data_IF_326714763541
#
_entry.id   IF_326714763541
#
_cell.length_a   1.000
_cell.length_b   1.000
_cell.length_c   1.000
_cell.angle_alpha   90.00
_cell.angle_beta   90.00
_cell.angle_gamma   90.00
#
_symmetry.space_group_name_H-M   'P 1'
#
loop_
_entity.id
_entity.type
_entity.pdbx_description
1 polymer ?
#
# COMPACT_ATOMS: atom_id res chain seq x y z
N UNK A 1 -17.14 -6.54 3.37
CA UNK A 1 -15.96 -6.13 3.51
C UNK A 1 -15.65 -5.73 5.07
N UNK A 2 -15.00 -6.40 6.03
CA UNK A 2 -14.85 -5.99 7.28
C UNK A 2 -13.68 -5.20 6.79
N UNK A 3 -13.89 -3.76 6.94
CA UNK A 3 -12.76 -2.61 6.58
C UNK A 3 -11.64 -2.26 7.65
N UNK A 4 -12.14 -2.36 8.81
CA UNK A 4 -11.88 -2.36 10.35
C UNK A 4 -10.24 -3.55 10.14
N UNK A 5 -10.92 -4.37 9.58
CA UNK A 5 -9.80 -5.78 9.70
C UNK A 5 -8.85 -5.58 8.66
N UNK A 6 -9.59 -5.25 7.39
CA UNK A 6 -8.99 -4.68 5.98
C UNK A 6 -7.63 -4.14 6.05
N UNK A 7 -7.76 -2.87 6.91
CA UNK A 7 -6.74 -1.71 6.99
C UNK A 7 -6.20 -1.92 8.83
N UNK A 8 -6.20 -3.08 8.98
CA UNK A 8 -5.48 -3.32 10.48
C UNK A 8 -3.61 -3.47 10.11
N UNK A 9 -3.41 -3.33 9.45
CA UNK A 9 -1.88 -2.91 8.97
C UNK A 9 -1.48 -1.22 8.94
N UNK A 10 -1.22 -1.16 10.29
CA UNK A 10 -0.69 0.21 10.18
C UNK A 10 0.87 1.27 9.89
N UNK A 11 1.57 0.51 9.28
CA UNK A 11 2.88 0.63 9.06
C UNK A 11 3.61 -0.05 8.17
N UNK A 12 4.32 -0.06 7.31
CA UNK A 12 5.13 -0.78 6.32
C UNK A 12 5.81 -2.18 7.17
N UNK A 13 5.91 -3.31 6.36
CA UNK A 13 6.32 -4.26 7.23
C UNK A 13 8.17 -4.07 6.34
N UNK A 14 8.89 -4.70 7.50
CA UNK A 14 10.42 -4.61 7.46
C UNK A 14 11.00 -4.86 5.86
N UNK A 15 10.08 -5.69 5.21
CA UNK A 15 10.38 -6.20 4.07
C UNK A 15 9.67 -5.57 2.66
N UNK A 16 9.00 -3.87 3.25
CA UNK A 16 8.00 -3.33 2.25
C UNK A 16 8.85 -2.75 1.28
N UNK A 17 8.87 -2.80 0.01
CA UNK A 17 9.13 -2.76 -1.34
C UNK A 17 9.02 -1.25 -1.24
N UNK A 18 8.24 -0.89 -0.49
CA UNK A 18 7.97 0.67 -0.55
C UNK A 18 9.32 1.52 0.57
N UNK A 19 9.73 0.86 1.27
CA UNK A 19 10.76 1.59 2.29
C UNK A 19 11.90 2.47 1.58
N UNK A 20 11.90 3.80 2.24
CA UNK A 20 13.06 4.74 1.37
C UNK A 20 14.32 3.82 2.03
N UNK A 21 14.55 3.35 3.25
CA UNK A 21 15.93 2.45 3.73
C UNK A 21 14.98 1.32 4.14
N UNK A 22 16.18 0.56 3.49
CA UNK A 22 15.68 -0.87 4.02
C UNK A 22 14.47 -1.38 3.02
N UNK A 23 14.10 -2.19 3.37
CA UNK A 23 12.92 -3.48 2.41
C UNK A 23 13.92 -4.27 1.98
N UNK A 24 12.33 -5.00 0.84
CA UNK A 24 13.30 -6.28 -0.09
C UNK A 24 13.38 -5.48 -1.54
N UNK A 25 14.60 -5.43 -2.18
CA UNK A 25 14.36 -5.07 -3.19
C UNK A 25 14.12 -5.84 -3.93
N UNK A 26 13.06 -5.31 -5.56
CA UNK A 26 12.45 -5.66 -6.22
C UNK A 26 13.63 -5.36 -7.35
N UNK A 27 13.77 -6.28 -8.56
CA UNK A 27 13.91 -6.23 -10.15
C UNK A 27 13.73 -4.38 -10.37
N UNK A 28 14.97 -4.05 -11.10
CA UNK A 28 15.05 -2.77 -11.72
C UNK A 28 13.87 -2.94 -12.34
N UNK A 29 13.01 -1.58 -11.76
CA UNK A 29 11.98 -0.90 -13.14
C UNK A 29 10.46 -1.40 -12.12
N UNK A 30 10.25 -2.62 -11.55
CA UNK A 30 9.52 -3.02 -10.61
C UNK A 30 8.83 -2.29 -10.15
N UNK A 31 9.19 -1.89 -8.97
CA UNK A 31 8.65 -0.67 -7.71
C UNK A 31 8.00 0.56 -8.49
N UNK A 32 8.68 1.11 -9.98
CA UNK A 32 8.10 1.99 -10.34
C UNK A 32 6.98 1.50 -11.19
N UNK A 33 6.81 0.42 -12.25
CA UNK A 33 5.70 -0.04 -12.54
C UNK A 33 4.63 -0.29 -11.38
N UNK A 34 4.44 -0.62 -10.37
CA UNK A 34 3.81 -1.08 -9.33
C UNK A 34 3.19 0.75 -9.04
N UNK A 35 4.18 1.08 -8.32
CA UNK A 35 3.64 2.68 -8.31
C UNK A 35 2.64 3.36 -9.35
N UNK A 36 3.20 3.09 -10.89
CA UNK A 36 2.13 3.52 -11.88
C UNK A 36 0.67 3.16 -12.12
N UNK A 37 0.97 1.40 -12.26
CA UNK A 37 -0.28 0.60 -11.44
C UNK A 37 -1.09 1.19 -10.82
N UNK A 38 -0.84 1.21 -9.21
CA UNK A 38 -1.50 2.13 -8.28
C UNK A 38 -2.31 3.46 -8.19
N UNK A 39 -1.33 4.27 -9.04
CA UNK A 39 -1.72 5.41 -9.47
C UNK A 39 -2.88 5.16 -10.54
N UNK A 40 -3.00 4.73 -11.20
CA UNK A 40 -3.67 4.56 -12.52
C UNK A 40 -4.84 3.90 -12.08
N UNK A 41 -4.73 2.63 -11.17
CA UNK A 41 -5.93 1.75 -11.39
C UNK A 41 -6.15 1.97 -9.45
N UNK A 42 -7.56 2.17 -9.82
CA UNK A 42 -8.25 2.91 -7.75
C UNK A 42 -8.98 1.74 -7.52
N UNK A 43 -9.14 0.75 -8.30
CA UNK A 43 -9.81 -0.33 -7.44
C UNK A 43 -8.65 -1.49 -6.60
N UNK A 44 -7.31 -1.75 -7.68
CA UNK A 44 -6.52 -2.64 -7.38
C UNK A 44 -6.28 -2.29 -6.04
N UNK A 45 -5.97 -3.44 -5.17
CA UNK A 45 -4.66 -3.49 -4.01
C UNK A 45 -3.66 -4.21 -4.48
N UNK A 46 -2.59 -2.90 -3.98
CA UNK A 46 -0.86 -3.51 -3.96
C UNK A 46 -1.34 -4.84 -2.97
N UNK A 47 -0.74 -6.35 -3.77
CA UNK A 47 -0.51 -7.47 -2.83
C UNK A 47 1.24 -8.13 -2.59
N UNK A 48 1.66 -7.62 -0.84
CA UNK A 48 2.74 -8.41 -0.94
C UNK A 48 2.34 -9.34 -0.08
N UNK A 49 3.70 -10.32 0.32
CA UNK A 49 3.37 -11.54 0.93
C UNK A 49 2.75 -11.18 2.37
N UNK A 50 2.56 -10.47 3.03
CA UNK A 50 2.24 -10.35 4.02
C UNK A 50 0.35 -9.41 4.24
N UNK A 51 0.29 -9.17 3.15
CA UNK A 51 -1.43 -9.15 2.89
C UNK A 51 -1.72 -10.59 1.96
N UNK A 52 -0.63 -11.68 1.57
CA UNK A 52 -1.63 -12.86 0.91
C UNK A 52 -0.83 -14.57 1.68
N UNK A 53 0.06 -14.19 2.62
CA UNK A 53 0.79 -15.63 3.40
C UNK A 53 -0.41 -15.62 4.40
N UNK A 54 -1.57 -15.41 4.77
CA UNK A 54 -2.64 -16.04 5.25
C UNK A 54 -3.76 -16.67 4.36
N UNK A 55 -3.22 -16.77 3.31
CA UNK A 55 -3.93 -17.93 1.90
C UNK A 55 -3.66 -18.78 2.48
N UNK A 56 -2.58 -19.26 3.26
CA UNK A 56 -2.90 -21.07 4.19
C UNK A 56 -3.70 -21.16 5.08
N UNK A 57 -5.35 -21.60 4.23
CA UNK A 57 -6.23 -22.59 4.34
C UNK A 57 -6.85 -22.40 6.07
N UNK A 58 -6.61 -21.30 6.56
CA UNK A 58 -7.61 -21.13 7.89
C UNK A 58 -8.12 -20.09 8.60
N UNK A 59 -7.82 -18.67 7.40
CA UNK A 59 -8.18 -17.25 8.09
C UNK A 59 -7.73 -16.11 6.52
N UNK A 60 -8.51 -16.63 5.73
CA UNK A 60 -8.21 -15.64 4.31
C UNK A 60 -8.68 -14.69 4.53
N UNK A 61 -7.82 -13.89 5.48
CA UNK A 61 -8.67 -12.04 5.27
C UNK A 61 -7.02 -11.45 4.74
N UNK A 62 -7.76 -10.87 3.34
CA UNK A 62 -6.56 -9.55 2.56
C UNK A 62 -6.68 -9.11 3.50
N UNK A 63 -5.76 -8.46 3.41
CA UNK A 63 -5.30 -6.64 4.33
C UNK A 63 -4.49 -5.32 2.69
N UNK A 64 -4.82 -4.30 3.69
CA UNK A 64 -4.28 -3.26 2.56
C UNK A 64 -3.40 -3.21 2.91
N UNK A 65 -1.86 -2.96 2.07
CA UNK A 65 -0.91 -2.68 2.19
C UNK A 65 -0.45 -1.12 3.11
N UNK A 66 0.04 -0.86 3.96
CA UNK A 66 0.15 0.27 4.77
C UNK A 66 1.38 1.03 3.98
N UNK A 67 2.42 0.23 3.40
CA UNK A 67 3.24 1.28 2.83
C UNK A 67 2.72 1.60 1.11
N UNK A 68 2.23 0.61 0.53
CA UNK A 68 1.38 1.18 -0.47
C UNK A 68 0.35 2.57 -0.38
N UNK A 69 -0.81 2.28 0.46
CA UNK A 69 -1.72 3.45 1.59
C UNK A 69 -0.74 4.52 1.32
N UNK A 70 0.06 4.35 1.90
CA UNK A 70 1.51 5.91 2.33
C UNK A 70 1.70 6.68 1.26
N UNK A 71 2.03 5.96 0.22
CA UNK A 71 2.99 6.17 -1.27
C UNK A 71 1.72 7.14 -1.72
N UNK A 72 0.16 6.38 -2.02
CA UNK A 72 -1.25 6.87 -2.66
C UNK A 72 -1.13 8.10 -1.94
N UNK A 73 -1.40 7.79 -0.60
CA UNK A 73 -1.33 9.23 0.42
C UNK A 73 -0.77 10.42 0.24
N UNK A 74 0.29 10.23 0.46
CA UNK A 74 1.54 10.90 -0.06
C UNK A 74 1.59 11.57 -1.35
N UNK A 75 1.14 11.10 -2.45
CA UNK A 75 0.76 11.59 -3.63
C UNK A 75 -0.76 12.26 -4.67
N UNK A 76 -1.82 12.49 -2.90
CA UNK A 76 -2.44 13.16 -2.99
C UNK A 76 -3.97 11.84 -3.62
N UNK A 77 -3.56 11.00 -3.60
CA UNK A 77 -4.51 9.58 -3.83
C UNK A 77 -4.73 8.89 -2.77
N UNK A 78 -6.04 8.36 -3.40
CA UNK A 78 -6.68 7.37 -2.31
C UNK A 78 -7.16 6.68 -3.40
N UNK A 79 -7.13 5.06 -3.08
CA UNK A 79 -8.08 4.33 -3.68
C UNK A 79 -9.65 4.21 -3.09
N UNK A 80 -10.17 3.53 -3.97
CA UNK A 80 -11.77 3.06 -3.75
C UNK A 80 -11.75 2.20 -2.23
N UNK A 81 -11.09 1.67 -2.09
CA UNK A 81 -10.95 1.11 -0.39
C UNK A 81 -10.85 1.66 0.41
N UNK A 82 -9.71 2.52 0.31
CA UNK A 82 -9.06 3.94 1.09
C UNK A 82 -10.27 4.87 1.57
N UNK A 83 -11.03 5.37 0.38
CA UNK A 83 -11.89 6.10 0.30
C UNK A 83 -13.06 5.83 1.10
N UNK A 84 -13.49 4.17 0.61
CA UNK A 84 -14.47 3.85 1.70
C UNK A 84 -14.40 3.70 3.05
N UNK A 85 -13.45 3.16 3.76
CA UNK A 85 -12.92 3.15 5.25
C UNK A 85 -12.59 4.42 5.95
N UNK A 86 -12.97 5.49 5.02
CA UNK A 86 -12.61 7.13 5.15
C UNK A 86 -13.88 7.23 5.64
N UNK A 87 -14.96 6.80 5.02
CA UNK A 87 -16.59 7.11 5.15
C UNK A 87 -16.97 6.30 6.23
N UNK A 88 -16.58 5.19 6.31
CA UNK A 88 -16.90 4.06 7.50
C UNK A 88 -15.69 4.69 9.30
N UNK A 89 -15.26 5.89 8.72
CA UNK A 89 -14.35 6.09 9.88
C UNK A 89 -13.53 5.52 10.64
N UNK A 90 -13.19 4.06 9.68
CA UNK A 90 -12.24 2.90 10.47
C UNK A 90 -10.72 3.24 9.99
N UNK A 91 -10.33 3.95 8.66
CA UNK A 91 -9.15 4.55 8.49
C UNK A 91 -8.29 5.35 9.32
N UNK A 92 -7.54 4.78 9.96
CA UNK A 92 -6.35 5.61 10.71
C UNK A 92 -5.73 6.00 10.21
N UNK A 93 -5.69 7.57 9.61
CA UNK A 93 -5.41 8.67 8.69
C UNK A 93 -3.99 8.98 9.38
N UNK A 94 -4.13 9.45 10.64
CA UNK A 94 -2.58 9.52 11.58
C UNK A 94 -1.95 8.23 11.31
N UNK A 95 -1.78 7.49 11.35
CA UNK A 95 -1.04 6.49 11.64
C UNK A 95 -0.75 6.22 10.25
N UNK A 96 -1.14 6.10 8.86
CA UNK A 96 -0.86 7.06 7.47
C UNK A 96 -0.34 7.89 7.06
N UNK A 97 -0.17 8.71 7.82
CA UNK A 97 0.71 10.14 7.88
C UNK A 97 2.36 9.96 8.57
N UNK A 98 1.84 8.80 9.78
CA UNK A 98 3.23 8.63 10.35
C UNK A 98 4.46 7.68 8.90
N UNK A 99 3.40 6.80 8.22
CA UNK A 99 4.20 6.11 7.66
C UNK A 99 4.51 6.83 6.52
N UNK A 100 4.58 7.79 6.42
CA UNK A 100 4.59 8.48 4.66
C UNK A 100 6.58 8.95 4.66
N UNK A 101 6.50 9.27 6.35
CA UNK A 101 8.37 9.69 6.17
C UNK A 101 8.77 8.31 5.66
N UNK A 102 8.61 7.04 6.07
CA UNK A 102 9.14 5.99 5.84
C UNK A 102 9.29 5.27 4.44
N UNK A 103 8.46 5.77 3.59
CA UNK A 103 8.43 5.14 2.46
C UNK A 103 8.94 6.33 1.21
N UNK A 104 9.43 5.54 0.30
CA UNK A 104 9.36 6.18 -0.85
C UNK A 104 8.49 6.87 -1.90
N UNK A 105 8.13 8.22 -1.82
CA UNK A 105 7.11 8.76 -2.71
C UNK A 105 7.17 9.07 -3.82
N UNK A 106 8.59 9.11 -4.13
CA UNK A 106 8.29 9.58 -5.52
C UNK A 106 8.14 8.91 -6.59
N UNK A 107 7.56 10.13 -7.22
CA UNK A 107 6.80 9.41 -8.54
C UNK A 107 7.38 8.31 -9.40
N UNK A 108 6.94 7.76 -10.04
CA UNK A 108 7.63 6.94 -11.02
C UNK A 108 7.56 7.59 -12.50
N UNK A 109 9.30 6.98 -12.82
CA UNK A 109 9.80 7.67 -13.63
C UNK A 109 8.63 7.32 -15.44
N UNK A 110 8.68 8.19 -15.77
CA UNK A 110 7.63 8.35 -17.36
C UNK A 110 8.68 7.00 -18.52
N UNK A 111 8.29 5.99 -18.69
CA UNK A 111 8.56 5.39 -19.27
C UNK A 111 8.82 5.69 -20.81
N UNK A 112 9.90 5.88 -21.15
CA UNK A 112 10.43 6.24 -22.69
C UNK A 112 9.76 4.92 -23.33
N UNK A 113 8.44 5.30 -23.83
CA UNK A 113 7.59 4.53 -25.01
C UNK A 113 8.72 4.12 -26.68
#
# INVERSE_FOLDING_TARGET
MDFKRFFALKKPCPECPFLKDGGYELAPGRLDSIKRDMLDDDFSNFRCHKTTEQITRKQGVEKHCAGAAAFLLANDRMNIPMRLAMAERVLDLEALKDAIPLVDTTLPSKENK
#
